data_IF_290270021120
#
_entry.id   IF_290270021120
#
_cell.length_a   1.000
_cell.length_b   1.000
_cell.length_c   1.000
_cell.angle_alpha   90.00
_cell.angle_beta   90.00
_cell.angle_gamma   90.00
#
_symmetry.space_group_name_H-M   'P 1'
#
loop_
_entity.id
_entity.type
_entity.pdbx_description
1 polymer ?
#
# COMPACT_ATOMS: atom_id res chain seq x y z
N UNK A 1 -47.69 23.01 29.82
CA UNK A 1 -47.37 24.56 30.34
C UNK A 1 -45.98 24.48 29.65
N UNK A 2 -45.56 24.65 28.39
CA UNK A 2 -44.39 25.67 27.74
C UNK A 2 -44.77 25.58 26.73
N UNK A 3 -44.75 27.58 26.21
CA UNK A 3 -44.59 27.83 25.28
C UNK A 3 -43.05 27.98 24.63
N UNK A 4 -43.14 28.42 23.19
CA UNK A 4 -42.10 29.09 22.85
C UNK A 4 -41.53 27.88 21.44
N UNK A 5 -40.97 28.52 20.50
CA UNK A 5 -41.08 29.99 19.46
C UNK A 5 -40.93 29.16 18.30
N UNK A 6 -42.09 29.72 17.00
CA UNK A 6 -41.26 30.10 15.82
C UNK A 6 -40.03 30.91 15.42
N UNK A 7 -39.45 30.77 14.79
CA UNK A 7 -38.57 31.16 14.19
C UNK A 7 -38.21 30.74 12.55
N UNK A 8 -39.50 31.61 11.65
CA UNK A 8 -39.12 31.08 10.18
C UNK A 8 -38.31 32.78 9.50
N UNK A 9 -37.01 32.27 9.45
CA UNK A 9 -36.38 33.31 8.69
C UNK A 9 -36.11 33.42 7.15
N UNK A 10 -36.69 34.65 7.06
CA UNK A 10 -36.75 34.71 5.40
C UNK A 10 -35.70 35.66 4.86
N UNK A 11 -35.68 34.21 3.80
CA UNK A 11 -34.47 34.87 2.60
C UNK A 11 -35.14 35.72 1.66
N UNK A 12 -35.20 37.14 1.87
CA UNK A 12 -35.15 38.12 0.64
C UNK A 12 -33.81 38.31 0.30
N UNK A 13 -33.65 38.12 -1.48
CA UNK A 13 -32.38 38.46 -2.21
C UNK A 13 -32.10 39.32 -2.43
N UNK A 14 -30.98 39.65 -2.98
CA UNK A 14 -30.17 40.28 -3.93
C UNK A 14 -29.32 39.95 -4.95
N UNK A 15 -29.94 39.77 -6.07
CA UNK A 15 -29.16 39.66 -7.18
C UNK A 15 -28.05 41.36 -7.48
N UNK A 16 -26.72 40.77 -7.36
CA UNK A 16 -25.95 42.25 -8.35
C UNK A 16 -25.16 41.72 -9.71
N UNK A 17 -25.51 41.98 -10.59
CA UNK A 17 -25.07 41.60 -12.07
C UNK A 17 -23.88 42.22 -12.31
N UNK A 18 -22.93 42.14 -13.32
CA UNK A 18 -21.71 43.01 -14.03
C UNK A 18 -20.41 43.18 -13.29
N UNK A 19 -19.16 42.35 -13.89
CA UNK A 19 -19.04 43.31 -15.33
C UNK A 19 -17.85 42.13 -16.30
N UNK A 20 -18.30 42.37 -17.77
CA UNK A 20 -17.54 41.94 -18.69
C UNK A 20 -16.35 42.64 -18.90
N UNK A 21 -15.16 42.79 -19.23
CA UNK A 21 -14.10 43.18 -19.45
C UNK A 21 -13.81 42.34 -21.03
N UNK A 22 -13.84 42.52 -22.26
CA UNK A 22 -13.60 41.88 -23.40
C UNK A 22 -11.76 43.32 -23.41
N UNK A 23 -10.80 42.64 -23.93
CA UNK A 23 -9.87 42.71 -25.28
C UNK A 23 -8.75 41.58 -25.34
N UNK A 24 -8.57 41.04 -26.20
CA UNK A 24 -8.50 41.22 -27.44
C UNK A 24 -6.69 40.59 -27.52
N UNK A 25 -6.34 40.05 -27.92
CA UNK A 25 -5.87 39.93 -29.47
C UNK A 25 -4.52 39.12 -30.10
N UNK A 26 -5.19 37.89 -31.01
CA UNK A 26 -4.04 37.39 -31.57
C UNK A 26 -3.71 37.70 -33.07
N UNK A 27 -2.93 37.63 -33.88
CA UNK A 27 -1.42 37.03 -33.31
C UNK A 27 0.10 37.50 -34.56
N UNK A 28 1.04 37.21 -34.26
CA UNK A 28 2.07 37.77 -35.38
C UNK A 28 3.16 36.59 -35.19
N UNK A 29 3.56 35.53 -35.89
CA UNK A 29 4.20 35.98 -37.13
C UNK A 29 5.27 36.08 -37.12
N UNK A 30 6.76 35.40 -36.99
CA UNK A 30 7.62 35.41 -37.83
C UNK A 30 8.43 34.00 -38.11
N UNK A 31 8.67 33.74 -39.57
CA UNK A 31 9.68 33.12 -40.20
C UNK A 31 11.01 33.21 -39.85
N UNK A 32 11.70 31.96 -39.08
CA UNK A 32 13.09 31.61 -40.13
C UNK A 32 13.37 29.95 -40.32
N UNK A 33 13.04 29.77 -41.69
CA UNK A 33 13.60 28.41 -41.50
C UNK A 33 15.05 28.51 -41.63
N UNK A 34 16.06 27.12 -41.76
CA UNK A 34 16.76 26.62 -41.21
C UNK A 34 18.26 26.81 -41.97
N UNK A 35 19.39 26.76 -41.96
CA UNK A 35 20.56 26.27 -43.24
C UNK A 35 20.09 24.53 -42.69
N UNK A 36 20.75 24.09 -43.72
CA UNK A 36 20.79 22.78 -44.57
C UNK A 36 22.64 23.04 -44.58
N UNK A 37 22.84 21.60 -44.88
CA UNK A 37 24.19 21.08 -45.60
C UNK A 37 25.46 21.43 -44.91
N UNK A 38 26.01 19.98 -44.70
CA UNK A 38 27.15 19.26 -45.32
C UNK A 38 27.62 18.55 -44.59
N UNK A 39 27.29 16.84 -44.76
CA UNK A 39 27.53 15.92 -45.74
C UNK A 39 29.37 15.50 -45.80
N UNK A 40 29.94 14.49 -45.22
CA UNK A 40 30.93 13.60 -45.46
C UNK A 40 30.73 12.25 -44.69
N UNK A 41 30.15 11.49 -45.28
CA UNK A 41 31.06 10.24 -45.69
C UNK A 41 32.17 9.70 -45.10
N UNK A 42 32.05 8.57 -44.43
CA UNK A 42 32.66 7.71 -44.98
C UNK A 42 31.89 6.03 -44.83
N UNK A 43 32.30 4.82 -45.57
CA UNK A 43 32.04 3.71 -45.72
C UNK A 43 32.56 2.66 -45.41
N UNK A 44 32.19 1.47 -45.47
CA UNK A 44 32.84 0.28 -45.51
C UNK A 44 33.78 -0.59 -44.07
N UNK A 45 33.74 -2.01 -43.97
CA UNK A 45 33.47 -2.91 -44.28
C UNK A 45 34.13 -4.18 -43.91
N UNK A 46 33.19 -5.48 -43.67
CA UNK A 46 33.71 -6.35 -43.19
C UNK A 46 34.13 -6.94 -42.40
N UNK A 47 34.51 -7.69 -41.18
CA UNK A 47 34.14 -9.46 -41.69
C UNK A 47 33.66 -10.07 -40.26
N UNK A 48 33.32 -11.18 -40.51
CA UNK A 48 32.93 -12.25 -39.63
C UNK A 48 34.51 -13.15 -39.97
N UNK A 49 34.98 -13.88 -39.25
CA UNK A 49 34.36 -15.36 -39.38
C UNK A 49 33.92 -16.24 -38.38
N UNK A 50 33.38 -17.39 -38.75
CA UNK A 50 33.18 -18.83 -37.92
C UNK A 50 33.94 -19.36 -37.34
N UNK A 51 33.76 -20.41 -36.29
CA UNK A 51 34.26 -22.05 -35.89
C UNK A 51 33.88 -22.06 -34.45
N UNK A 52 32.43 -22.80 -34.39
CA UNK A 52 32.29 -24.16 -34.18
C UNK A 52 33.18 -25.47 -33.61
N UNK A 53 32.82 -26.40 -32.97
CA UNK A 53 32.51 -27.38 -32.76
C UNK A 53 32.42 -27.91 -30.71
N UNK A 54 31.87 -28.63 -30.45
CA UNK A 54 31.19 -29.48 -30.41
C UNK A 54 31.91 -30.05 -29.23
N UNK A 55 31.28 -30.89 -28.43
CA UNK A 55 31.36 -31.97 -27.68
C UNK A 55 30.44 -32.38 -26.77
N UNK A 56 29.31 -33.43 -26.91
CA UNK A 56 28.15 -34.53 -26.16
C UNK A 56 28.88 -35.22 -24.83
N UNK A 57 28.35 -35.15 -23.73
CA UNK A 57 28.07 -36.40 -22.97
C UNK A 57 28.07 -35.99 -21.89
N UNK A 58 26.61 -36.91 -21.79
CA UNK A 58 25.68 -37.33 -20.24
C UNK A 58 25.35 -38.67 -20.59
N UNK A 59 25.06 -39.65 -19.57
CA UNK A 59 25.57 -39.30 -18.26
C UNK A 59 26.39 -40.83 -17.90
N UNK A 60 26.45 -41.21 -16.25
CA UNK A 60 25.67 -42.19 -16.23
C UNK A 60 25.12 -41.79 -14.88
N UNK A 61 23.75 -42.71 -14.59
CA UNK A 61 22.88 -42.94 -13.47
C UNK A 61 23.44 -43.63 -12.47
N UNK A 62 23.46 -43.71 -11.37
CA UNK A 62 22.89 -45.08 -10.13
C UNK A 62 22.54 -44.58 -9.17
N UNK A 63 21.16 -45.18 -8.71
CA UNK A 63 20.48 -45.61 -7.44
C UNK A 63 21.16 -45.92 -6.67
N UNK A 64 20.94 -45.78 -5.07
CA UNK A 64 20.52 -46.87 -4.23
C UNK A 64 19.78 -46.01 -2.86
N UNK A 65 18.83 -45.94 -2.36
CA UNK A 65 17.91 -46.60 -2.00
C UNK A 65 18.28 -47.37 -0.45
N UNK A 66 17.49 -46.68 0.82
CA UNK A 66 17.91 -47.26 2.02
C UNK A 66 16.70 -46.73 2.90
N UNK A 67 15.84 -48.08 2.46
CA UNK A 67 14.52 -48.36 3.41
C UNK A 67 15.04 -49.30 4.74
N UNK A 68 14.51 -48.93 5.78
CA UNK A 68 14.53 -49.88 7.17
C UNK A 68 13.52 -49.45 7.68
N UNK A 69 11.99 -49.97 7.95
CA UNK A 69 11.53 -49.95 8.97
C UNK A 69 11.36 -51.79 9.10
N UNK A 70 10.80 -52.46 10.40
CA UNK A 70 10.03 -52.14 11.56
C UNK A 70 10.41 -52.69 12.56
N UNK A 71 10.04 -52.32 13.67
CA UNK A 71 9.38 -53.01 15.09
C UNK A 71 8.56 -53.17 16.21
N UNK A 72 7.96 -54.23 15.46
CA UNK A 72 6.57 -54.46 16.49
C UNK A 72 6.56 -55.34 17.93
N UNK A 73 6.31 -54.62 18.98
CA UNK A 73 6.71 -55.64 20.44
C UNK A 73 5.00 -55.61 21.22
N UNK A 74 4.66 -56.58 20.70
CA UNK A 74 3.00 -56.92 21.21
C UNK A 74 3.29 -57.11 22.72
N UNK A 75 2.47 -56.70 23.25
CA UNK A 75 1.95 -56.49 24.87
C UNK A 75 0.75 -56.39 25.06
N UNK A 76 -0.20 -57.33 25.05
CA UNK A 76 -1.45 -57.67 25.38
C UNK A 76 -1.82 -57.54 27.18
N UNK A 77 -2.38 -57.14 27.74
CA UNK A 77 -3.17 -57.36 28.83
C UNK A 77 -4.53 -56.21 29.42
N UNK A 78 -5.82 -56.43 28.34
CA UNK A 78 -6.80 -56.19 29.82
C UNK A 78 -7.19 -56.92 30.96
N UNK A 79 -7.50 -56.89 32.16
CA UNK A 79 -8.89 -56.48 32.51
C UNK A 79 -9.39 -55.46 33.23
N UNK A 80 -10.79 -55.11 33.05
CA UNK A 80 -12.24 -55.04 33.84
C UNK A 80 -11.84 -53.99 35.41
N UNK A 81 -13.04 -52.68 34.92
CA UNK A 81 -14.06 -52.54 35.82
C UNK A 81 -13.28 -51.69 37.22
N UNK A 82 -13.99 -50.18 37.40
CA UNK A 82 -14.97 -49.94 38.31
C UNK A 82 -15.12 -48.62 37.79
N UNK A 83 -16.73 -48.27 38.17
CA UNK A 83 -17.78 -47.07 37.97
C UNK A 83 -17.17 -46.57 39.83
N UNK A 84 -17.27 -44.77 39.56
CA UNK A 84 -16.96 -43.91 40.29
C UNK A 84 -17.80 -42.81 39.65
N UNK A 85 -18.52 -41.81 39.87
CA UNK A 85 -19.44 -40.56 39.65
C UNK A 85 -18.50 -39.71 40.57
N UNK A 86 -18.34 -38.71 40.04
CA UNK A 86 -17.93 -37.51 40.89
C UNK A 86 -17.65 -36.36 39.85
N UNK A 87 -18.82 -35.06 39.95
CA UNK A 87 -18.76 -33.53 39.50
C UNK A 87 -17.29 -32.90 39.55
N UNK A 88 -17.88 -32.02 38.41
CA UNK A 88 -17.69 -30.85 38.39
C UNK A 88 -17.36 -30.80 36.86
N UNK A 89 -18.60 -30.14 36.22
CA UNK A 89 -18.71 -29.16 34.91
C UNK A 89 -17.61 -27.78 35.68
N UNK A 90 -16.28 -28.17 35.79
CA UNK A 90 -15.70 -26.25 36.23
C UNK A 90 -15.92 -26.05 34.42
N UNK A 91 -16.69 -24.72 34.82
CA UNK A 91 -17.21 -23.53 33.37
C UNK A 91 -16.05 -23.19 33.29
N UNK A 92 -14.73 -22.90 32.95
CA UNK A 92 -13.82 -22.14 32.11
C UNK A 92 -14.84 -21.02 31.85
N UNK A 93 -15.23 -20.06 32.56
CA UNK A 93 -15.68 -18.97 32.03
C UNK A 93 -14.32 -18.18 31.94
N UNK A 94 -13.50 -18.27 30.34
CA UNK A 94 -13.17 -17.75 29.71
C UNK A 94 -13.67 -16.32 29.57
N UNK A 95 -13.32 -15.17 30.48
CA UNK A 95 -13.36 -13.86 30.57
C UNK A 95 -12.67 -13.86 29.45
N UNK A 96 -13.08 -13.45 28.37
CA UNK A 96 -13.45 -13.11 26.94
C UNK A 96 -13.51 -11.53 27.49
N UNK A 97 -12.06 -10.89 27.93
CA UNK A 97 -12.14 -9.23 27.91
C UNK A 97 -12.52 -8.80 26.20
N UNK A 98 -13.68 -8.65 25.79
CA UNK A 98 -14.38 -8.35 25.09
C UNK A 98 -14.23 -6.80 25.44
N UNK A 99 -12.99 -5.88 24.96
CA UNK A 99 -12.45 -4.92 24.50
C UNK A 99 -13.15 -4.57 23.63
N UNK A 100 -14.09 -4.17 23.49
CA UNK A 100 -14.98 -3.10 21.97
C UNK A 100 -14.02 -3.82 20.96
N UNK A 101 -13.75 -4.45 20.08
CA UNK A 101 -13.53 -4.83 19.00
C UNK A 101 -14.12 -4.06 17.60
N UNK A 102 -13.49 -2.94 17.23
CA UNK A 102 -13.90 -2.36 15.70
C UNK A 102 -13.74 -2.92 14.54
N UNK A 103 -14.96 -3.67 13.93
CA UNK A 103 -14.41 -3.79 12.73
C UNK A 103 -13.88 -2.75 11.74
N UNK A 104 -12.78 -3.26 10.65
CA UNK A 104 -12.56 -2.37 10.05
C UNK A 104 -12.34 -2.95 8.49
N UNK A 105 -11.94 -2.41 7.51
CA UNK A 105 -11.33 -3.18 5.84
C UNK A 105 -9.96 -2.61 5.44
N UNK A 106 -9.13 -3.63 5.42
CA UNK A 106 -7.92 -3.29 4.99
C UNK A 106 -8.16 -3.18 3.44
N UNK A 107 -7.85 -2.23 2.52
CA UNK A 107 -7.54 -2.13 0.79
C UNK A 107 -6.12 -2.07 0.41
N UNK A 108 -6.01 -3.51 0.50
CA UNK A 108 -4.60 -3.57 -0.74
C UNK A 108 -4.37 -3.04 -2.74
N UNK A 109 -3.53 -2.48 -3.22
CA UNK A 109 -3.78 -2.46 -4.79
C UNK A 109 -3.15 -0.74 -4.68
N UNK A 110 -3.16 -0.29 -5.96
CA UNK A 110 -3.04 0.57 -6.16
C UNK A 110 -4.11 1.32 -7.74
N UNK A 111 -4.10 2.46 -7.15
CA UNK A 111 -5.49 3.31 -8.81
C UNK A 111 -6.52 3.04 -8.09
N UNK A 112 -7.26 2.09 -9.29
CA UNK A 112 -8.46 1.91 -8.99
C UNK A 112 -9.06 -0.05 -8.60
N UNK A 113 -7.96 -0.05 -8.53
CA UNK A 113 -7.53 -1.76 -8.38
C UNK A 113 -7.26 -2.13 -6.82
N UNK A 114 -8.34 -2.29 -6.24
CA UNK A 114 -7.55 -2.53 -4.88
C UNK A 114 -8.89 -4.20 -4.65
N UNK A 115 -7.79 -5.02 -3.67
CA UNK A 115 -8.65 -6.17 -3.00
C UNK A 115 -8.72 -5.92 -1.44
N UNK A 116 -10.03 -6.19 -1.11
CA UNK A 116 -10.35 -5.87 0.18
C UNK A 116 -10.31 -7.03 1.19
N UNK A 117 -9.41 -7.13 2.76
CA UNK A 117 -9.19 -7.80 3.47
C UNK A 117 -9.81 -7.81 5.04
N UNK A 118 -10.40 -8.33 5.98
CA UNK A 118 -11.47 -7.81 7.03
C UNK A 118 -9.96 -7.40 8.17
N UNK A 119 -10.13 -6.33 8.96
CA UNK A 119 -9.62 -6.10 10.07
C UNK A 119 -10.14 -6.30 11.35
N UNK A 120 -9.71 -6.71 12.65
CA UNK A 120 -10.40 -6.93 13.01
C UNK A 120 -9.56 -6.93 14.43
N UNK A 121 -9.41 -5.58 15.25
CA UNK A 121 -8.72 -5.26 16.36
C UNK A 121 -8.78 -3.31 16.36
N UNK A 122 -8.12 -2.89 17.30
CA UNK A 122 -8.67 -1.60 17.48
C UNK A 122 -8.18 -0.47 16.23
N UNK A 123 -9.31 -0.13 15.64
CA UNK A 123 -9.23 0.70 14.63
C UNK A 123 -8.75 2.18 14.87
N UNK A 124 -6.81 2.35 14.92
CA UNK A 124 -6.09 3.53 15.15
C UNK A 124 -5.56 3.17 13.64
N UNK A 125 -5.28 4.72 13.45
CA UNK A 125 -4.32 4.57 11.84
C UNK A 125 -3.01 3.65 11.99
N UNK A 126 -2.22 3.68 13.19
CA UNK A 126 -1.14 2.96 13.43
C UNK A 126 -1.52 1.59 13.24
N UNK A 127 -2.57 0.76 13.84
CA UNK A 127 -2.94 -0.54 13.78
C UNK A 127 -3.25 -0.86 12.36
N UNK A 128 -4.15 0.20 11.80
CA UNK A 128 -4.43 -0.39 10.30
C UNK A 128 -3.11 -0.39 9.24
N UNK A 129 -2.20 0.52 9.35
CA UNK A 129 -0.68 0.32 8.63
C UNK A 129 0.19 -0.74 9.30
N UNK A 130 0.39 -1.17 10.71
CA UNK A 130 0.81 -2.37 10.63
C UNK A 130 -0.22 -3.61 10.27
N UNK A 131 -1.47 -3.61 9.84
CA UNK A 131 -2.26 -4.92 10.07
C UNK A 131 -1.69 -4.76 8.33
N UNK A 132 -1.37 -3.77 7.65
CA UNK A 132 -1.08 -3.51 6.22
C UNK A 132 0.24 -4.67 5.63
N UNK A 133 1.14 -4.16 7.19
CA UNK A 133 2.58 -4.55 7.13
C UNK A 133 2.67 -6.09 7.78
N UNK A 134 1.61 -6.58 8.39
CA UNK A 134 2.10 -7.94 8.30
C UNK A 134 1.08 -8.89 7.55
N UNK A 135 -0.14 -8.26 6.53
CA UNK A 135 -0.42 -9.17 5.65
C UNK A 135 0.29 -9.08 4.18
N UNK A 136 0.93 -7.98 4.01
CA UNK A 136 1.94 -7.95 2.84
C UNK A 136 3.45 -8.48 2.91
N UNK A 137 3.52 -8.37 3.95
CA UNK A 137 5.08 -8.95 3.83
C UNK A 137 5.82 -7.59 4.19
N UNK A 138 5.66 -6.00 3.52
CA UNK A 138 6.35 -4.82 3.36
C UNK A 138 6.38 -4.18 4.78
N UNK A 139 8.05 -4.03 4.72
CA UNK A 139 8.42 -2.76 6.03
C UNK A 139 7.50 -1.68 6.12
N UNK A 140 6.76 -1.39 6.50
CA UNK A 140 5.86 -0.26 6.89
C UNK A 140 6.19 0.73 8.29
N UNK A 141 7.64 0.69 8.65
CA UNK A 141 8.30 1.14 9.69
C UNK A 141 8.12 2.70 9.99
N UNK A 142 7.36 3.16 10.71
CA UNK A 142 6.66 4.65 10.98
C UNK A 142 7.65 5.13 12.40
N UNK A 143 8.14 6.55 11.96
CA UNK A 143 9.17 6.86 12.21
C UNK A 143 8.43 7.58 13.93
N UNK A 144 7.33 7.94 13.73
CA UNK A 144 6.47 8.68 14.57
C UNK A 144 4.97 7.95 14.64
N UNK A 145 4.01 8.15 15.43
CA UNK A 145 2.56 7.90 15.44
C UNK A 145 1.55 8.84 14.33
N UNK A 146 1.17 8.15 13.67
CA UNK A 146 0.08 8.67 12.63
C UNK A 146 -0.52 10.29 13.68
N UNK A 147 -0.28 11.11 12.56
CA UNK A 147 -0.68 12.40 13.65
C UNK A 147 -1.98 12.93 12.61
N UNK A 148 -3.09 13.69 13.57
CA UNK A 148 -4.03 14.11 12.90
C UNK A 148 -3.65 15.53 12.54
N UNK A 149 -4.04 15.82 11.48
CA UNK A 149 -3.55 17.66 11.29
C UNK A 149 -3.15 17.84 10.08
N UNK A 150 -3.68 19.24 9.26
CA UNK A 150 -3.66 20.02 8.53
C UNK A 150 -5.07 19.96 7.34
N UNK A 151 -6.02 19.50 8.07
CA UNK A 151 -6.75 18.89 7.55
C UNK A 151 -6.88 17.64 7.07
N UNK A 152 -6.02 16.74 7.73
CA UNK A 152 -5.86 15.00 6.93
C UNK A 152 -5.18 14.19 7.98
N UNK A 153 -4.48 13.39 7.65
CA UNK A 153 -4.04 12.28 8.68
C UNK A 153 -2.26 12.89 7.62
N UNK A 154 -1.17 12.64 8.69
CA UNK A 154 0.20 12.24 7.93
C UNK A 154 0.83 10.87 8.44
N UNK A 155 1.77 10.52 7.45
CA UNK A 155 2.18 9.14 7.85
C UNK A 155 3.71 9.73 7.93
N UNK A 156 4.40 9.06 8.64
CA UNK A 156 6.00 9.61 8.14
C UNK A 156 6.70 8.46 8.30
N UNK A 157 7.55 7.74 7.47
CA UNK A 157 8.42 6.39 7.68
C UNK A 157 9.85 6.73 7.98
N UNK A 158 10.30 5.55 8.54
CA UNK A 158 11.87 5.54 8.57
C UNK A 158 12.66 5.73 7.41
N UNK A 159 13.74 5.34 7.39
CA UNK A 159 14.31 5.16 5.89
C UNK A 159 14.69 3.80 5.90
N UNK A 160 14.35 3.02 6.87
CA UNK A 160 14.56 1.44 6.76
C UNK A 160 13.42 0.63 6.34
N UNK A 161 12.09 1.15 6.09
CA UNK A 161 10.83 0.92 5.27
C UNK A 161 11.28 0.53 3.67
N UNK A 162 9.95 -0.11 3.30
CA UNK A 162 9.92 -0.74 2.02
C UNK A 162 9.94 0.10 0.73
N UNK A 163 9.49 1.53 1.36
CA UNK A 163 9.44 2.79 -0.08
C UNK A 163 11.28 2.91 -0.29
N UNK A 164 11.86 2.39 0.53
CA UNK A 164 13.63 3.03 0.99
C UNK A 164 14.27 1.91 0.56
N UNK A 165 13.47 0.39 0.70
CA UNK A 165 14.27 -0.89 0.65
C UNK A 165 14.32 -1.20 -0.54
N UNK A 166 13.17 -1.24 -0.96
CA UNK A 166 12.68 -1.93 -2.06
C UNK A 166 12.28 -3.30 -1.69
N UNK A 167 11.17 -4.15 -3.04
CA UNK A 167 10.42 -4.97 -2.60
C UNK A 167 10.95 -5.92 -1.93
N UNK A 168 10.39 -6.73 -0.53
CA UNK A 168 11.11 -7.87 0.21
C UNK A 168 11.88 -8.63 -1.23
N UNK A 169 12.89 -9.55 -0.61
CA UNK A 169 13.37 -10.83 -1.51
C UNK A 169 12.63 -11.73 -1.66
N UNK A 170 11.92 -11.84 -0.82
CA UNK A 170 10.76 -13.00 -0.36
C UNK A 170 9.32 -12.41 -0.52
N UNK A 171 8.23 -12.25 -1.75
CA UNK A 171 7.07 -11.37 -1.44
C UNK A 171 6.23 -12.32 -1.32
N UNK A 172 5.11 -11.75 -1.05
CA UNK A 172 3.58 -12.77 -1.01
C UNK A 172 3.08 -12.58 -2.51
N UNK A 173 2.90 -13.75 -3.03
CA UNK A 173 2.30 -13.85 -4.45
C UNK A 173 1.47 -12.60 -4.86
N UNK A 174 0.54 -12.47 -3.31
CA UNK A 174 -0.70 -11.60 -3.94
C UNK A 174 -0.13 -10.18 -3.92
N UNK A 175 0.70 -9.87 -3.43
CA UNK A 175 1.58 -8.37 -2.82
C UNK A 175 2.48 -7.90 -4.04
N UNK A 176 3.12 -9.06 -4.93
CA UNK A 176 3.84 -8.93 -6.22
C UNK A 176 4.28 -7.71 -6.41
N UNK A 177 5.58 -6.91 -6.17
CA UNK A 177 5.53 -5.44 -7.24
C UNK A 177 7.02 -5.70 -7.79
N UNK A 178 7.00 -5.28 -8.96
CA UNK A 178 8.48 -5.80 -9.71
C UNK A 178 9.38 -4.53 -9.64
N UNK A 179 9.07 -3.66 -9.21
CA UNK A 179 10.37 -2.58 -9.12
C UNK A 179 9.29 -1.58 -7.45
N UNK A 180 10.54 -0.47 -7.11
CA UNK A 180 10.08 0.34 -5.70
C UNK A 180 9.62 1.10 -6.00
N UNK A 181 9.10 1.98 -7.75
CA UNK A 181 8.20 2.47 -7.84
C UNK A 181 6.69 1.96 -8.18
N UNK A 182 6.95 0.91 -8.33
CA UNK A 182 5.11 0.09 -8.46
C UNK A 182 4.80 -0.02 -6.95
N UNK A 183 5.72 -0.52 -6.24
CA UNK A 183 5.66 -1.04 -4.47
C UNK A 183 5.54 0.05 -4.13
N UNK A 184 6.46 1.51 -4.08
CA UNK A 184 5.96 2.71 -3.74
C UNK A 184 4.12 2.97 -3.80
N UNK A 185 4.30 2.95 -4.50
CA UNK A 185 3.07 3.38 -5.30
C UNK A 185 1.43 2.45 -4.51
N UNK A 186 1.84 1.42 -4.43
CA UNK A 186 1.07 0.01 -4.13
C UNK A 186 0.88 0.17 -2.51
N UNK A 187 1.92 0.62 -2.06
CA UNK A 187 2.33 1.14 -0.38
C UNK A 187 1.32 2.62 0.01
N UNK A 188 1.58 3.05 -0.62
CA UNK A 188 1.19 4.51 -0.32
C UNK A 188 -0.50 4.67 -0.92
N UNK A 189 -1.07 4.05 -1.94
CA UNK A 189 -2.30 4.00 -2.28
C UNK A 189 -2.78 3.22 -1.35
N UNK A 190 -2.32 2.29 -0.85
CA UNK A 190 -3.22 0.97 0.14
C UNK A 190 -3.24 2.10 1.27
N UNK A 191 -2.57 2.89 1.87
CA UNK A 191 -2.72 2.98 3.03
C UNK A 191 -3.43 4.00 2.81
N UNK A 192 -3.31 5.04 1.84
CA UNK A 192 -4.80 6.22 1.60
C UNK A 192 -5.92 5.73 1.70
N UNK A 193 -6.06 4.56 0.85
CA UNK A 193 -7.36 4.05 0.48
C UNK A 193 -8.31 3.18 1.82
N UNK A 194 -6.83 2.45 2.90
CA UNK A 194 -7.84 2.22 3.70
C UNK A 194 -8.25 3.42 4.73
N UNK A 195 -6.91 4.33 5.23
CA UNK A 195 -7.28 5.14 5.90
C UNK A 195 -8.76 6.06 5.82
N UNK A 196 -8.64 6.41 4.45
CA UNK A 196 -10.35 7.01 3.80
C UNK A 196 -11.44 6.51 4.40
N UNK A 197 -11.48 4.96 4.00
CA UNK A 197 -12.50 4.28 3.90
C UNK A 197 -13.09 3.91 5.28
N UNK A 198 -12.17 3.77 6.16
CA UNK A 198 -11.74 4.11 7.74
C UNK A 198 -12.83 4.24 8.57
N UNK A 199 -11.78 6.02 8.07
CA UNK A 199 -12.20 7.23 9.01
C UNK A 199 -13.07 8.29 8.50
N UNK A 200 -13.50 8.00 7.70
CA UNK A 200 -15.03 8.81 6.37
C UNK A 200 -16.09 7.90 6.98
N UNK A 201 -16.91 8.11 7.50
CA UNK A 201 -18.38 7.36 7.45
C UNK A 201 -19.11 8.21 6.18
N UNK A 202 -19.37 6.90 5.10
CA UNK A 202 -20.12 7.36 4.26
C UNK A 202 -21.70 6.94 4.10
N UNK A 203 -21.66 6.41 5.61
CA UNK A 203 -23.44 5.84 5.86
C UNK A 203 -24.23 7.79 6.27
N UNK A 204 -22.98 8.48 7.44
CA UNK A 204 -23.50 9.43 7.75
C UNK A 204 -23.00 10.32 6.33
N UNK A 205 -23.25 10.18 4.58
CA UNK A 205 -23.01 10.93 3.88
C UNK A 205 -21.58 11.66 3.40
N UNK A 206 -20.01 11.41 4.53
CA UNK A 206 -18.67 11.64 4.01
C UNK A 206 -18.27 11.13 2.68
N UNK A 207 -17.61 11.68 2.06
CA UNK A 207 -17.25 11.13 1.12
C UNK A 207 -15.54 10.97 1.35
N UNK A 208 -14.69 9.62 1.52
CA UNK A 208 -13.60 9.52 1.72
C UNK A 208 -12.61 10.17 1.48
N UNK A 209 -12.67 10.35 0.11
CA UNK A 209 -11.87 11.34 -0.92
C UNK A 209 -11.27 12.51 -0.15
N UNK A 210 -12.57 12.82 0.55
CA UNK A 210 -11.79 14.22 1.42
C UNK A 210 -11.16 14.19 2.88
N UNK A 211 -10.79 13.18 3.06
CA UNK A 211 -10.09 12.86 4.08
C UNK A 211 -8.67 12.83 3.39
N UNK A 212 -8.17 14.07 3.48
CA UNK A 212 -6.54 14.62 2.84
C UNK A 212 -5.26 13.82 3.55
N UNK A 213 -4.30 12.59 2.93
CA UNK A 213 -3.31 12.14 3.37
C UNK A 213 -1.90 12.45 3.27
N UNK A 214 -1.06 12.86 3.94
CA UNK A 214 0.47 13.23 3.98
C UNK A 214 0.89 12.14 4.17
N UNK A 215 2.27 12.32 3.14
CA UNK A 215 3.43 11.35 3.56
C UNK A 215 4.95 12.15 3.88
N UNK A 216 5.73 11.41 4.51
CA UNK A 216 7.12 11.95 4.69
C UNK A 216 8.00 10.83 5.29
N UNK A 217 9.27 11.34 5.36
CA UNK A 217 9.88 10.39 5.84
C UNK A 217 11.07 11.35 7.06
N UNK A 218 11.33 11.03 7.83
CA UNK A 218 12.22 11.21 9.09
C UNK A 218 13.57 11.00 8.58
N UNK A 219 14.16 11.37 8.20
CA UNK A 219 15.63 11.76 8.01
C UNK A 219 16.54 12.65 8.98
N UNK A 220 17.69 12.33 9.43
CA UNK A 220 18.20 12.82 10.78
C UNK A 220 17.69 13.44 11.15
N UNK A 221 16.25 13.37 12.07
CA UNK A 221 15.37 13.71 13.00
C UNK A 221 14.64 15.37 12.30
N UNK A 222 14.81 15.01 11.29
CA UNK A 222 13.94 16.09 9.98
C UNK A 222 12.97 15.45 9.47
N UNK A 223 11.87 16.26 9.33
CA UNK A 223 10.76 15.49 8.39
C UNK A 223 11.17 16.07 6.84
N UNK A 224 11.16 15.08 5.73
CA UNK A 224 11.44 15.42 4.38
C UNK A 224 10.65 14.77 3.58
N UNK A 225 10.68 15.15 2.28
CA UNK A 225 9.50 14.53 1.18
C UNK A 225 10.12 13.43 0.93
N UNK A 226 9.38 12.53 0.47
CA UNK A 226 9.88 10.93 0.09
C UNK A 226 10.19 11.45 -1.43
N UNK A 227 11.48 10.60 -1.99
CA UNK A 227 12.59 11.11 -3.09
C UNK A 227 12.73 9.64 -3.31
N UNK A 228 12.18 9.31 -4.58
CA UNK A 228 12.62 8.16 -5.22
C UNK A 228 13.97 8.61 -6.36
N UNK A 229 14.79 8.25 -6.05
CA UNK A 229 16.20 8.50 -7.32
C UNK A 229 16.10 8.15 -8.56
N UNK A 230 15.28 6.93 -8.53
CA UNK A 230 15.37 6.30 -10.11
C UNK A 230 14.39 6.62 -10.61
N UNK A 231 12.95 7.00 -10.07
CA UNK A 231 12.31 7.81 -11.16
C UNK A 231 12.06 8.45 -11.08
N UNK A 232 13.23 9.70 -10.42
CA UNK A 232 13.25 11.33 -10.61
C UNK A 232 11.57 11.54 -9.89
N UNK A 233 11.27 11.11 -8.91
CA UNK A 233 9.82 11.22 -8.42
C UNK A 233 10.01 11.61 -7.00
N UNK A 234 9.27 12.63 -6.71
CA UNK A 234 9.28 13.74 -5.30
C UNK A 234 7.86 13.44 -5.40
N UNK A 235 7.58 13.35 -3.84
CA UNK A 235 5.93 12.93 -3.22
C UNK A 235 6.32 14.30 -1.80
N UNK A 236 5.91 15.60 -2.07
CA UNK A 236 6.09 16.70 -1.47
C UNK A 236 5.42 16.25 0.01
N UNK A 237 5.92 16.45 1.39
CA UNK A 237 5.57 16.33 2.39
C UNK A 237 3.75 16.93 2.85
N UNK A 238 4.08 18.29 1.98
CA UNK A 238 3.51 19.80 2.45
C UNK A 238 2.00 19.51 1.31
N UNK A 239 1.76 18.56 0.67
CA UNK A 239 0.57 18.58 -0.26
C UNK A 239 -0.02 16.78 0.36
N UNK A 240 -1.49 17.07 -0.39
CA UNK A 240 -1.67 15.77 -0.18
C UNK A 240 -1.63 14.47 -1.19
N UNK A 241 -1.26 13.55 -0.76
CA UNK A 241 -1.48 12.47 -1.88
C UNK A 241 -2.24 12.56 -2.75
N UNK A 242 -1.75 12.47 -4.35
CA UNK A 242 -2.99 12.30 -4.76
C UNK A 242 -2.28 11.17 -6.39
N UNK A 243 -1.65 10.51 -6.00
CA UNK A 243 -0.84 9.25 -6.64
C UNK A 243 0.51 9.47 -7.41
N UNK A 244 1.22 8.79 -7.43
CA UNK A 244 2.52 8.89 -7.95
C UNK A 244 2.25 9.29 -9.88
N UNK A 245 2.85 10.17 -10.22
CA UNK A 245 2.57 10.89 -11.67
C UNK A 245 4.30 10.52 -12.03
N UNK A 246 4.40 9.82 -12.59
CA UNK A 246 5.51 9.79 -13.68
C UNK A 246 5.63 10.47 -14.68
N UNK A 247 6.81 11.46 -14.99
CA UNK A 247 6.22 12.35 -16.20
C UNK A 247 7.76 11.67 -17.01
#
# INVERSE_FOLDING_TARGET
MFKNKTLFALFLGTTLLLSACSSGQAPSENNSAPPETTISTDAQTESSPTSSSDTAETPPVSETASESEPVEGAGSSSPQIQESESTSPQSQESISSEAAQTTGTLYIGSGESFSEYPFTAEKTPDNLIHAISDLTGWDLSLADSVTDGKGGMTVCFTKDCSIFTGPPVQQHQDFFAYDNITLTQMILDSITKTLQENYVDRDLGGDPSTLNIYFCVMEDGNLTSITLPDGGITIPMDQPYQGLTIE
#
